data_IF_072037767005
#
_entry.id   IF_072037767005
#
_cell.length_a   1.000
_cell.length_b   1.000
_cell.length_c   1.000
_cell.angle_alpha   90.00
_cell.angle_beta   90.00
_cell.angle_gamma   90.00
#
_symmetry.space_group_name_H-M   'P 1'
#
loop_
_entity.id
_entity.type
_entity.pdbx_description
1 polymer ?
#
# COMPACT_ATOMS: atom_id res chain seq x y z
N UNK A 1 -4.87 1.41 -7.06
CA UNK A 1 -4.50 0.03 -7.27
C UNK A 1 -4.73 -1.14 -6.47
N UNK A 2 -5.32 -2.16 -7.74
CA UNK A 2 -5.84 -3.41 -6.86
C UNK A 2 -5.54 -4.60 -7.42
N UNK A 3 -4.24 -5.33 -6.28
CA UNK A 3 -3.47 -6.09 -6.28
C UNK A 3 -4.08 -7.45 -6.15
N UNK A 4 -5.71 -7.63 -6.10
CA UNK A 4 -6.71 -8.69 -5.37
C UNK A 4 -6.40 -9.92 -6.65
N UNK A 5 -5.92 -9.65 -7.40
CA UNK A 5 -5.35 -10.00 -9.01
C UNK A 5 -4.26 -10.51 -9.29
N UNK A 6 -3.53 -9.80 -8.64
CA UNK A 6 -1.85 -10.33 -8.64
C UNK A 6 -1.39 -11.34 -8.30
N UNK A 7 -0.94 -12.11 -8.00
CA UNK A 7 -0.10 -13.42 -6.97
C UNK A 7 0.58 -12.79 -6.25
N UNK A 8 0.75 -13.22 -4.95
CA UNK A 8 1.36 -12.24 -4.06
C UNK A 8 2.47 -12.31 -3.65
N UNK A 9 3.53 -13.20 -4.51
CA UNK A 9 4.84 -12.75 -4.34
C UNK A 9 5.16 -11.32 -4.87
N UNK A 10 4.01 -10.88 -5.96
CA UNK A 10 4.23 -10.14 -6.78
C UNK A 10 3.72 -8.81 -6.52
N UNK A 11 2.84 -8.48 -5.61
CA UNK A 11 2.19 -7.37 -4.94
C UNK A 11 3.19 -6.50 -4.15
N UNK A 12 3.57 -7.12 -3.58
CA UNK A 12 4.88 -6.38 -2.87
C UNK A 12 5.88 -5.14 -3.55
N UNK A 13 6.18 -6.36 -4.72
CA UNK A 13 7.01 -5.31 -5.48
C UNK A 13 6.16 -3.67 -6.34
N UNK A 14 5.22 -4.43 -7.03
CA UNK A 14 4.47 -3.40 -7.71
C UNK A 14 3.89 -1.97 -6.99
N UNK A 15 3.94 -2.55 -5.52
CA UNK A 15 2.79 -1.67 -4.34
C UNK A 15 4.39 -0.37 -4.33
N UNK A 16 5.52 -1.20 -4.03
CA UNK A 16 6.84 -0.16 -4.14
C UNK A 16 7.05 0.89 -5.21
N UNK A 17 7.02 0.14 -5.96
CA UNK A 17 7.23 0.58 -7.61
C UNK A 17 6.81 1.90 -8.05
N UNK A 18 4.86 1.52 -7.81
CA UNK A 18 3.81 2.71 -7.87
C UNK A 18 4.36 3.47 -6.67
N UNK A 19 4.45 3.38 -5.40
CA UNK A 19 4.72 3.96 -4.37
C UNK A 19 6.37 5.32 -4.90
N UNK A 20 6.95 4.42 -5.01
CA UNK A 20 8.57 5.05 -5.60
C UNK A 20 8.23 6.11 -6.63
N UNK A 21 7.03 5.76 -7.15
CA UNK A 21 6.72 6.68 -8.93
C UNK A 21 6.04 8.15 -8.69
N UNK A 22 5.60 8.44 -7.17
CA UNK A 22 4.98 9.52 -6.79
C UNK A 22 5.87 10.84 -6.60
N UNK A 23 4.90 11.50 -7.05
CA UNK A 23 5.61 13.01 -5.85
C UNK A 23 5.49 13.26 -4.97
N UNK A 24 5.64 13.95 -3.88
CA UNK A 24 5.74 14.30 -2.93
C UNK A 24 4.25 15.15 -2.93
N UNK A 25 3.50 14.39 -2.05
CA UNK A 25 2.15 14.81 -1.47
C UNK A 25 0.97 14.18 -2.41
N UNK A 26 1.76 13.17 -3.37
CA UNK A 26 1.09 12.32 -4.34
C UNK A 26 0.44 11.25 -3.55
N UNK A 27 -0.61 10.72 -3.36
CA UNK A 27 -1.27 9.22 -3.33
C UNK A 27 -2.21 8.54 -3.99
N UNK A 28 -1.97 7.24 -3.49
CA UNK A 28 -2.71 6.15 -4.57
C UNK A 28 -3.67 5.34 -3.27
N UNK A 29 -4.62 5.29 -4.38
CA UNK A 29 -5.45 3.72 -3.34
C UNK A 29 -5.53 2.13 -2.85
N UNK A 30 -4.60 1.62 -2.42
CA UNK A 30 -4.16 0.70 -2.15
C UNK A 30 -5.82 -0.24 -2.48
N UNK A 31 -6.31 -1.35 -2.96
CA UNK A 31 -7.15 -2.13 -3.05
C UNK A 31 -7.06 -3.40 -2.48
N UNK A 32 -6.91 -4.45 -1.37
CA UNK A 32 -6.28 -6.01 -1.01
C UNK A 32 -7.86 -6.63 -0.65
N UNK A 33 -7.03 -7.98 -0.53
CA UNK A 33 -8.28 -9.05 -0.01
C UNK A 33 -8.05 -9.56 1.65
N UNK A 34 -6.97 -8.89 2.19
CA UNK A 34 -6.89 -9.28 3.50
C UNK A 34 -6.09 -7.75 4.10
N UNK A 35 -5.70 -7.78 5.48
CA UNK A 35 -5.31 -6.70 5.60
C UNK A 35 -3.73 -6.71 5.27
N UNK A 36 -3.35 -5.39 4.67
CA UNK A 36 -2.12 -5.29 4.43
C UNK A 36 -1.13 -4.59 5.31
N UNK A 37 -1.67 -5.25 6.85
CA UNK A 37 -0.30 -5.26 7.94
C UNK A 37 1.11 -5.31 8.11
N UNK A 38 1.79 -6.68 7.34
CA UNK A 38 2.71 -7.23 7.01
C UNK A 38 3.41 -5.73 6.04
N UNK A 39 2.92 -5.58 4.85
CA UNK A 39 3.16 -4.44 3.82
C UNK A 39 3.26 -3.24 4.83
N UNK A 40 2.53 -2.69 5.56
CA UNK A 40 2.62 -1.75 6.34
C UNK A 40 4.09 -1.62 7.39
N UNK A 41 4.22 -2.89 8.08
CA UNK A 41 5.77 -2.70 8.57
C UNK A 41 6.84 -2.79 7.54
N UNK A 42 6.73 -3.33 6.22
CA UNK A 42 7.80 -3.03 4.88
C UNK A 42 8.22 -1.71 4.83
N UNK A 43 6.80 -1.18 5.06
CA UNK A 43 7.30 0.55 4.72
C UNK A 43 7.55 1.41 5.74
N UNK A 44 7.84 0.72 7.39
CA UNK A 44 8.02 1.35 7.90
C UNK A 44 9.75 1.47 8.51
N UNK A 45 10.18 0.11 7.94
CA UNK A 45 10.88 -0.28 7.56
C UNK A 45 12.28 0.09 6.31
N UNK A 46 11.45 0.15 5.18
CA UNK A 46 11.85 0.71 4.24
C UNK A 46 12.14 1.86 3.84
N UNK A 47 10.78 2.65 4.43
CA UNK A 47 10.35 3.85 3.81
C UNK A 47 9.98 4.89 4.87
N UNK A 48 10.30 4.43 6.23
CA UNK A 48 10.59 5.30 7.56
C UNK A 48 10.45 6.78 7.08
N UNK A 49 9.55 7.43 7.86
CA UNK A 49 9.12 8.88 7.88
C UNK A 49 8.89 9.87 6.12
N UNK A 50 8.85 8.48 5.22
CA UNK A 50 8.61 8.87 3.80
C UNK A 50 6.87 8.92 3.34
N UNK A 51 6.43 7.87 4.03
CA UNK A 51 4.76 7.88 3.78
C UNK A 51 4.02 8.05 4.86
N UNK A 52 2.23 8.42 4.27
CA UNK A 52 1.47 8.22 5.13
C UNK A 52 0.38 6.98 4.90
N UNK A 53 -0.12 6.36 5.73
CA UNK A 53 -0.96 5.05 5.89
C UNK A 53 -2.13 5.52 6.79
N UNK A 54 -3.43 5.29 5.73
CA UNK A 54 -4.59 5.94 5.99
C UNK A 54 -5.52 4.02 5.64
N UNK A 55 -6.09 3.39 6.83
CA UNK A 55 -7.25 2.52 6.27
C UNK A 55 -8.93 3.55 5.80
N UNK A 56 -9.26 2.80 4.81
CA UNK A 56 -10.37 3.10 4.05
C UNK A 56 -11.57 2.72 4.58
N UNK A 57 -11.20 1.13 4.12
CA UNK A 57 -11.56 0.18 4.47
C UNK A 57 -11.49 -1.04 4.96
N UNK A 58 -11.75 -1.56 6.24
CA UNK A 58 -11.22 -2.74 7.06
C UNK A 58 -11.93 -3.71 7.10
N UNK A 59 -12.03 -4.74 5.85
CA UNK A 59 -12.24 -5.92 5.58
C UNK A 59 -14.53 -6.40 5.68
N UNK A 60 -15.00 -7.23 6.22
CA UNK A 60 -13.56 -8.35 6.28
C UNK A 60 -12.87 -8.92 4.59
N UNK A 61 -13.36 -8.79 3.65
CA UNK A 61 -13.24 -9.33 2.58
C UNK A 61 -12.47 -8.50 1.45
N UNK A 62 -12.66 -6.84 1.90
CA UNK A 62 -12.22 -5.61 0.95
C UNK A 62 -11.49 -5.19 1.76
N UNK A 63 -10.21 -4.83 1.48
CA UNK A 63 -9.27 -3.32 2.57
C UNK A 63 -8.79 -2.62 1.78
N UNK A 64 -9.02 -1.21 1.92
CA UNK A 64 -8.25 -0.14 1.67
C UNK A 64 -7.68 0.81 2.12
N UNK A 65 -6.78 1.19 1.36
CA UNK A 65 -5.49 1.52 2.51
C UNK A 65 -5.15 3.25 1.87
N UNK A 66 -5.12 4.20 1.71
CA UNK A 66 -4.73 5.52 1.38
C UNK A 66 -2.73 5.97 1.67
N UNK A 67 -2.04 5.48 0.66
CA UNK A 67 -0.75 5.48 0.95
C UNK A 67 -0.32 6.32 -0.09
N UNK A 68 0.14 8.02 0.83
CA UNK A 68 0.73 9.19 0.57
C UNK A 68 1.99 9.34 0.26
N UNK A 69 2.89 9.58 -0.36
CA UNK A 69 3.90 9.97 -0.33
C UNK A 69 4.27 11.28 0.22
N UNK A 70 5.12 11.34 1.33
CA UNK A 70 5.27 12.82 2.07
C UNK A 70 6.55 13.61 1.24
#
# INVERSE_FOLDING_TARGET
>A
LNVTEIIPRERHPLIFGTFDGLVSGECFILVNDHDPKPLYYQFLHEREGHFSWEYLEQGPDRWRVKITKL
#
